data_IF_666764676574
#
_entry.id   IF_666764676574
#
_cell.length_a   1.000
_cell.length_b   1.000
_cell.length_c   1.000
_cell.angle_alpha   90.00
_cell.angle_beta   90.00
_cell.angle_gamma   90.00
#
_symmetry.space_group_name_H-M   'P 1'
#
loop_
_entity.id
_entity.type
_entity.pdbx_description
1 polymer ?
#
# COMPACT_ATOMS: atom_id res chain seq x y z
N UNK A 1 -20.43 39.90 -12.07
CA UNK A 1 -19.17 39.59 -11.46
C UNK A 1 -19.61 38.33 -10.78
N UNK A 2 -18.95 37.15 -11.25
CA UNK A 2 -18.78 35.53 -11.09
C UNK A 2 -17.57 34.66 -10.51
N UNK A 3 -17.92 33.72 -9.93
CA UNK A 3 -17.48 32.72 -9.37
C UNK A 3 -16.80 32.15 -8.14
N UNK A 4 -17.62 32.64 -7.20
CA UNK A 4 -17.71 31.36 -6.37
C UNK A 4 -16.72 30.21 -6.79
N UNK A 5 -16.38 29.80 -5.67
CA UNK A 5 -15.44 28.05 -5.98
C UNK A 5 -14.44 28.16 -6.21
N UNK A 6 -13.08 27.90 -4.85
CA UNK A 6 -11.72 27.51 -5.51
C UNK A 6 -11.10 28.12 -3.50
N UNK A 7 -12.13 26.77 -3.07
CA UNK A 7 -11.17 26.52 -1.28
C UNK A 7 -11.44 25.07 -1.08
N UNK A 8 -11.53 24.33 -2.14
CA UNK A 8 -11.85 22.34 -1.74
C UNK A 8 -10.32 21.77 -2.37
N UNK A 9 -9.49 22.47 -3.21
CA UNK A 9 -8.16 21.77 -3.75
C UNK A 9 -7.22 21.86 -2.88
N UNK A 10 -7.23 22.55 -1.48
CA UNK A 10 -6.13 22.51 -0.63
C UNK A 10 -6.17 21.58 0.82
N UNK A 11 -7.29 20.80 0.70
CA UNK A 11 -7.56 19.46 1.73
C UNK A 11 -7.23 17.97 1.00
N UNK A 12 -6.97 18.57 -0.42
CA UNK A 12 -6.60 16.92 -0.88
C UNK A 12 -4.95 16.65 -0.82
N UNK A 13 -4.57 17.93 -1.15
CA UNK A 13 -2.81 18.19 -1.83
C UNK A 13 -1.87 18.04 -0.58
N UNK A 14 -1.88 17.66 0.96
CA UNK A 14 -0.90 18.32 1.43
C UNK A 14 -0.39 16.66 2.27
N UNK A 15 -0.76 15.44 1.97
CA UNK A 15 -0.06 14.11 2.32
C UNK A 15 0.68 13.51 0.81
N UNK A 16 0.67 13.45 0.06
CA UNK A 16 1.00 12.80 -1.16
C UNK A 16 2.36 12.87 -2.21
N UNK A 17 2.47 14.48 -2.30
CA UNK A 17 3.52 14.61 -2.96
C UNK A 17 5.28 14.61 -2.33
N UNK A 18 5.91 13.44 -1.51
CA UNK A 18 6.73 13.16 -0.84
C UNK A 18 7.33 11.76 -1.24
N UNK A 19 6.60 10.67 -2.45
CA UNK A 19 7.13 9.37 -2.66
C UNK A 19 7.81 9.32 -4.08
N UNK A 20 7.77 10.45 -5.00
CA UNK A 20 7.98 10.75 -6.36
C UNK A 20 9.18 10.39 -6.77
N UNK A 21 10.65 9.53 -5.94
CA UNK A 21 11.59 9.43 -6.09
C UNK A 21 12.24 8.50 -5.56
N UNK A 22 11.34 7.30 -5.75
CA UNK A 22 11.69 6.13 -5.39
C UNK A 22 11.94 4.79 -6.22
N UNK A 23 13.59 5.02 -6.79
CA UNK A 23 13.51 4.12 -7.90
C UNK A 23 12.78 2.29 -7.76
N UNK A 24 11.91 1.82 -8.81
CA UNK A 24 11.35 0.94 -8.01
C UNK A 24 11.86 -0.18 -7.74
N UNK A 25 11.50 -0.10 -6.23
CA UNK A 25 11.94 -0.96 -5.31
C UNK A 25 11.29 -2.08 -5.86
N UNK A 26 11.72 -3.44 -6.56
CA UNK A 26 11.67 -4.48 -6.84
C UNK A 26 11.06 -5.39 -5.57
N UNK A 27 9.81 -5.16 -5.52
CA UNK A 27 8.70 -6.45 -4.81
C UNK A 27 8.85 -8.06 -5.42
N UNK A 28 9.37 -9.27 -4.79
CA UNK A 28 9.11 -9.82 -4.93
C UNK A 28 7.72 -10.92 -5.10
N UNK A 29 7.71 -11.81 -6.44
CA UNK A 29 6.15 -12.30 -6.25
C UNK A 29 5.49 -12.55 -5.22
N UNK A 30 6.35 -13.36 -4.29
CA UNK A 30 5.25 -13.52 -2.79
C UNK A 30 5.38 -12.38 -2.02
N UNK A 31 6.22 -10.95 -1.85
CA UNK A 31 6.30 -9.50 -1.71
C UNK A 31 4.61 -9.17 -2.02
N UNK A 32 4.58 -9.02 -3.34
CA UNK A 32 3.15 -8.66 -4.39
C UNK A 32 2.01 -9.72 -3.74
N UNK A 33 1.99 -10.95 -3.68
CA UNK A 33 1.02 -11.55 -2.91
C UNK A 33 0.54 -10.98 -1.77
N UNK A 34 1.34 -10.97 -0.81
CA UNK A 34 1.14 -10.53 0.42
C UNK A 34 0.59 -8.78 0.34
N UNK A 35 0.99 -8.29 -0.50
CA UNK A 35 0.59 -6.78 -0.53
C UNK A 35 -0.76 -6.44 -1.37
N UNK A 36 -0.90 -7.56 -2.00
CA UNK A 36 -2.35 -7.46 -2.52
C UNK A 36 -3.55 -8.36 -1.80
N UNK A 37 -3.12 -9.17 -0.93
CA UNK A 37 -4.11 -9.65 -0.13
C UNK A 37 -4.51 -8.75 1.47
N UNK A 38 -3.56 -8.03 1.93
CA UNK A 38 -3.56 -7.05 2.84
C UNK A 38 -4.48 -5.71 1.93
N UNK A 39 -3.81 -5.49 0.57
CA UNK A 39 -4.50 -4.08 0.18
C UNK A 39 -6.25 -4.58 0.20
N UNK A 40 -6.50 -5.53 -0.05
CA UNK A 40 -8.00 -6.55 -0.45
C UNK A 40 -8.54 -6.59 0.82
N UNK A 41 -7.72 -5.73 1.92
CA UNK A 41 -8.23 -6.01 3.52
C UNK A 41 -8.47 -7.31 4.05
N UNK A 42 -7.56 -8.17 3.78
CA UNK A 42 -7.90 -9.60 4.15
C UNK A 42 -6.61 -9.24 5.82
N UNK A 43 -6.96 -9.75 6.91
CA UNK A 43 -6.35 -10.10 8.09
C UNK A 43 -5.22 -10.77 7.95
N UNK A 44 -4.41 -10.76 8.67
CA UNK A 44 -3.08 -11.33 8.65
C UNK A 44 -3.20 -13.45 8.37
N UNK A 45 -4.29 -13.34 9.93
CA UNK A 45 -4.70 -15.05 9.18
C UNK A 45 -5.38 -15.55 7.92
N UNK A 46 -6.32 -14.39 7.29
CA UNK A 46 -7.12 -14.97 6.05
C UNK A 46 -5.49 -14.81 5.03
N UNK A 47 -4.63 -13.86 5.13
CA UNK A 47 -3.54 -14.14 3.95
C UNK A 47 -2.60 -15.11 4.45
N UNK A 48 -2.47 -16.09 5.68
CA UNK A 48 -1.89 -16.88 5.81
C UNK A 48 -2.31 -18.56 5.73
N UNK A 49 -3.57 -18.67 5.50
CA UNK A 49 -4.49 -19.82 5.40
C UNK A 49 -4.37 -19.57 3.87
N UNK A 50 -4.59 -18.83 2.94
CA UNK A 50 -4.42 -18.54 1.72
C UNK A 50 -3.21 -18.50 0.99
N UNK A 51 -2.05 -18.61 1.66
CA UNK A 51 -0.93 -18.66 1.00
C UNK A 51 0.02 -19.93 1.31
N UNK A 52 -0.96 -20.40 2.44
CA UNK A 52 -0.08 -22.21 2.88
C UNK A 52 1.23 -21.62 4.10
N UNK A 53 0.95 -20.85 4.52
CA UNK A 53 2.26 -20.19 5.93
C UNK A 53 1.25 -19.91 7.11
N UNK A 54 2.86 -19.97 7.98
CA UNK A 54 2.23 -19.29 9.48
C UNK A 54 1.92 -17.92 9.54
N UNK A 55 1.05 -17.17 10.44
CA UNK A 55 0.88 -15.62 10.67
C UNK A 55 2.51 -15.12 10.81
N UNK A 56 2.47 -15.82 11.42
CA UNK A 56 4.38 -14.99 12.27
C UNK A 56 5.11 -15.07 10.46
N UNK A 57 5.16 -15.93 9.77
CA UNK A 57 5.44 -15.46 8.52
C UNK A 57 5.29 -14.49 7.71
N UNK A 58 3.77 -13.83 7.78
CA UNK A 58 3.13 -12.87 6.89
C UNK A 58 3.74 -11.61 7.65
N UNK A 59 3.60 -11.72 9.03
CA UNK A 59 3.87 -10.48 10.17
C UNK A 59 5.22 -10.01 9.51
N UNK A 60 6.06 -11.04 9.65
CA UNK A 60 7.73 -10.87 9.19
C UNK A 60 7.88 -10.13 7.89
N UNK A 61 6.94 -11.07 6.96
CA UNK A 61 7.14 -10.09 5.67
C UNK A 61 6.38 -9.30 5.32
N UNK A 62 5.51 -8.95 6.01
CA UNK A 62 5.27 -7.21 6.38
C UNK A 62 6.02 -6.33 6.70
N UNK A 63 6.09 -6.68 7.81
CA UNK A 63 7.36 -6.04 8.24
C UNK A 63 8.64 -5.69 7.55
N UNK A 64 8.94 -6.61 6.38
CA UNK A 64 10.09 -6.15 6.00
C UNK A 64 9.90 -5.33 4.38
N UNK A 65 8.51 -5.66 3.78
CA UNK A 65 7.77 -4.76 2.97
C UNK A 65 7.60 -3.82 3.35
N UNK A 66 7.42 -3.06 4.55
CA UNK A 66 6.93 -1.90 5.42
C UNK A 66 7.86 -0.65 5.12
N UNK A 67 9.22 -1.53 5.74
CA UNK A 67 10.75 -1.65 5.76
C UNK A 67 11.37 -1.27 4.25
N UNK A 68 11.14 -2.33 3.50
CA UNK A 68 11.49 -2.07 2.33
C UNK A 68 11.31 -0.88 1.07
N UNK A 69 9.92 -0.65 1.36
CA UNK A 69 9.03 0.56 0.58
C UNK A 69 9.09 1.45 1.34
N UNK A 70 9.35 1.86 2.26
CA UNK A 70 9.65 3.06 3.61
C UNK A 70 8.07 3.34 3.79
N UNK A 71 6.99 2.26 3.80
CA UNK A 71 5.60 2.38 4.19
C UNK A 71 5.68 2.74 5.44
N UNK A 72 4.76 3.55 6.48
CA UNK A 72 4.43 3.69 7.45
C UNK A 72 3.18 3.65 8.25
N UNK A 73 2.08 2.79 7.45
CA UNK A 73 0.49 2.69 7.55
C UNK A 73 0.46 1.59 6.63
N UNK A 74 -1.31 0.95 6.93
CA UNK A 74 -1.29 -0.04 5.93
C UNK A 74 -2.04 0.87 4.55
N UNK A 75 -2.74 2.20 4.57
CA UNK A 75 -3.39 2.82 4.13
C UNK A 75 -1.62 2.85 2.85
N UNK A 76 -0.63 3.80 3.20
CA UNK A 76 0.58 3.77 2.27
C UNK A 76 0.42 2.62 1.30
N UNK A 77 0.53 1.30 2.14
CA UNK A 77 0.42 -0.07 1.65
C UNK A 77 -0.49 -0.12 0.37
N UNK A 78 -1.62 0.47 0.61
CA UNK A 78 -2.69 0.46 0.07
C UNK A 78 -2.63 1.45 -1.66
N UNK A 79 -2.38 2.72 -1.04
CA UNK A 79 -1.91 3.47 -1.96
C UNK A 79 -1.00 3.11 -3.18
N UNK A 80 0.44 2.18 -2.51
CA UNK A 80 1.79 1.70 -3.47
C UNK A 80 0.57 0.39 -4.40
N UNK A 81 -0.34 -0.48 -3.95
CA UNK A 81 -0.95 -1.16 -4.40
C UNK A 81 -1.63 -0.84 -5.80
N UNK A 82 -2.44 -0.01 -5.56
CA UNK A 82 -3.20 1.16 -6.15
C UNK A 82 -2.55 1.31 -7.57
N UNK A 83 -0.95 2.48 -7.33
CA UNK A 83 -0.30 2.77 -7.97
C UNK A 83 0.91 1.89 -8.68
N UNK A 84 0.95 0.70 -8.28
CA UNK A 84 1.70 -0.38 -8.86
C UNK A 84 0.70 -1.30 -9.69
N UNK A 85 -0.49 -1.20 -9.88
CA UNK A 85 -1.32 -2.06 -10.51
C UNK A 85 -1.49 -3.54 -9.47
N UNK A 86 -1.21 -3.77 -8.96
CA UNK A 86 -1.17 -4.92 -7.88
C UNK A 86 -2.62 -5.44 -6.99
N UNK A 87 -3.60 -4.12 -6.89
CA UNK A 87 -4.99 -4.50 -6.81
C UNK A 87 -5.88 -3.45 -8.30
N UNK A 88 -6.59 -4.18 -8.66
CA UNK A 88 -7.69 -3.63 -9.56
C UNK A 88 -8.63 -2.92 -8.19
N UNK A 89 -9.40 -1.31 -7.84
CA UNK A 89 -10.16 -0.69 -7.65
C UNK A 89 -11.24 -1.63 -7.81
#
# INVERSE_FOLDING_TARGET
SAVTEFVLDDYVRRGDAALDDVAPVAVTAREREIIQLVAEGRSNKEAASTLGISVKTIEAHRANIMRKLHLRSVSDLVRYAIRNKIVQP
#
